data_IF_413981315523
#
_entry.id   IF_413981315523
#
_cell.length_a   1.000
_cell.length_b   1.000
_cell.length_c   1.000
_cell.angle_alpha   90.00
_cell.angle_beta   90.00
_cell.angle_gamma   90.00
#
_symmetry.space_group_name_H-M   'P 1'
#
loop_
_entity.id
_entity.type
_entity.pdbx_description
1 polymer ?
#
# COMPACT_ATOMS: atom_id res chain seq x y z
N UNK A 1 -21.62 -1.09 5.36
CA UNK A 1 -19.98 -1.61 5.43
C UNK A 1 -19.04 -0.95 4.90
N UNK A 2 -18.48 -0.59 5.60
CA UNK A 2 -16.98 0.05 4.98
C UNK A 2 -15.90 -1.10 4.19
N UNK A 3 -15.85 -0.61 2.71
CA UNK A 3 -14.64 -1.13 1.92
C UNK A 3 -13.94 -0.31 2.22
N UNK A 4 -12.45 -0.95 2.73
CA UNK A 4 -11.39 -0.74 2.31
C UNK A 4 -10.49 -0.47 1.18
N UNK A 5 -9.64 0.28 0.63
CA UNK A 5 -9.30 0.70 -0.72
C UNK A 5 -7.55 -0.10 -0.01
N UNK A 6 -7.54 -0.95 -0.60
CA UNK A 6 -5.65 -1.54 -0.62
C UNK A 6 -4.81 -0.45 -0.63
N UNK A 7 -5.46 0.45 -1.56
CA UNK A 7 -4.47 1.78 -1.96
C UNK A 7 -4.43 2.92 -0.57
N UNK A 8 -5.01 2.83 0.07
CA UNK A 8 -5.22 4.15 1.06
C UNK A 8 -4.93 3.14 2.19
N UNK A 9 -3.40 3.48 2.50
CA UNK A 9 -2.26 2.39 3.16
C UNK A 9 -2.44 2.88 4.81
N UNK A 10 -2.92 4.69 4.78
CA UNK A 10 -2.75 5.01 5.76
C UNK A 10 -4.15 5.38 6.69
N UNK A 11 -5.16 4.93 5.93
CA UNK A 11 -6.80 4.86 6.34
C UNK A 11 -6.72 5.99 6.53
N UNK A 12 -6.46 7.19 5.97
CA UNK A 12 -7.11 9.02 5.74
C UNK A 12 -8.11 9.26 4.95
N UNK A 13 -8.41 8.25 3.99
CA UNK A 13 -9.64 8.64 2.65
C UNK A 13 -9.00 8.71 1.63
N UNK A 14 -7.47 8.97 1.36
CA UNK A 14 -6.90 9.40 0.46
C UNK A 14 -5.60 8.89 -0.33
N UNK A 15 -5.36 8.08 -1.25
CA UNK A 15 -4.49 7.59 -2.03
C UNK A 15 -3.68 8.82 -2.41
N UNK A 16 -2.55 9.18 -1.35
CA UNK A 16 -1.65 10.35 -1.50
C UNK A 16 -0.08 9.93 -1.73
N UNK A 17 0.79 10.81 -1.38
CA UNK A 17 2.14 10.90 -1.21
C UNK A 17 2.19 9.67 0.18
N UNK A 18 1.48 10.09 1.53
CA UNK A 18 1.85 9.23 2.92
C UNK A 18 1.60 7.99 2.72
N UNK A 19 0.69 7.62 2.10
CA UNK A 19 0.14 6.15 1.49
C UNK A 19 2.26 5.59 0.76
N UNK A 20 2.60 6.17 -0.27
CA UNK A 20 3.60 5.94 -0.56
C UNK A 20 4.84 5.39 0.50
N UNK A 21 4.60 6.60 1.95
CA UNK A 21 5.59 6.46 2.76
C UNK A 21 5.27 5.65 3.51
N UNK A 22 4.22 5.17 3.80
CA UNK A 22 4.05 4.00 4.84
C UNK A 22 4.61 2.77 4.20
N UNK A 23 4.36 3.00 2.64
CA UNK A 23 4.72 1.60 2.12
C UNK A 23 6.13 1.73 1.79
N UNK A 24 7.31 2.55 1.76
CA UNK A 24 8.55 2.58 2.01
C UNK A 24 8.98 2.77 3.37
N UNK A 25 8.58 2.20 4.38
CA UNK A 25 9.12 2.37 5.56
C UNK A 25 9.54 1.11 6.09
N UNK A 26 8.30 -0.20 5.03
CA UNK A 26 8.69 -1.42 4.84
C UNK A 26 9.73 -1.97 3.58
N UNK A 27 9.89 -1.22 3.14
CA UNK A 27 11.16 -1.52 1.96
C UNK A 27 11.83 -2.90 1.92
N UNK A 28 11.58 -3.54 1.49
CA UNK A 28 12.23 -4.73 1.25
C UNK A 28 12.28 -5.97 2.07
N UNK A 29 10.94 -6.10 3.16
CA UNK A 29 10.38 -6.94 4.19
C UNK A 29 9.93 -8.04 2.84
N UNK A 30 9.40 -9.21 3.73
CA UNK A 30 9.53 -10.22 3.24
C UNK A 30 8.17 -10.91 4.42
N UNK A 31 6.91 -11.64 3.69
CA UNK A 31 6.32 -12.58 4.30
C UNK A 31 4.91 -13.38 3.95
N UNK A 32 3.83 -13.59 4.16
CA UNK A 32 2.90 -14.38 3.92
C UNK A 32 2.13 -13.08 3.29
N UNK A 33 1.43 -13.40 1.41
CA UNK A 33 0.44 -12.49 0.88
C UNK A 33 -0.16 -11.69 1.82
N UNK A 34 -0.42 -10.35 1.99
CA UNK A 34 -0.95 -9.53 2.61
C UNK A 34 -0.99 -9.44 4.16
N UNK A 35 0.29 -9.74 4.54
CA UNK A 35 0.15 -9.72 5.94
C UNK A 35 0.55 -8.02 6.53
N UNK A 36 0.42 -7.60 5.69
CA UNK A 36 0.36 -6.10 6.11
C UNK A 36 -0.14 -5.51 4.85
N UNK A 37 -0.65 -3.86 5.48
CA UNK A 37 -1.30 -3.33 4.17
C UNK A 37 -0.22 -2.39 3.49
N UNK A 38 1.31 -2.39 3.67
CA UNK A 38 2.04 -2.21 2.50
C UNK A 38 2.52 -3.41 1.63
N UNK A 39 1.70 -4.58 1.79
CA UNK A 39 1.68 -5.33 0.78
C UNK A 39 0.73 -5.50 0.27
N UNK A 40 0.54 -4.04 -0.62
CA UNK A 40 -0.91 -3.68 -1.58
C UNK A 40 -1.37 -4.37 -2.92
N UNK A 41 -0.13 -5.52 -3.23
CA UNK A 41 -0.51 -6.05 -4.65
C UNK A 41 -0.93 -7.95 -3.76
N UNK A 42 -0.63 -7.94 -2.46
CA UNK A 42 -0.29 -8.91 -2.10
C UNK A 42 0.48 -10.41 -2.62
N UNK A 43 1.59 -9.51 -3.16
CA UNK A 43 2.51 -10.65 -3.42
C UNK A 43 3.80 -11.42 -2.57
N UNK A 44 4.06 -10.72 -2.04
CA UNK A 44 4.63 -11.07 -0.55
C UNK A 44 5.76 -10.60 -0.48
N UNK A 45 5.92 -9.25 -1.40
CA UNK A 45 7.21 -8.31 -1.31
C UNK A 45 6.97 -7.05 -1.16
N UNK A 46 7.39 -6.39 -0.37
CA UNK A 46 7.34 -4.72 -0.37
C UNK A 46 8.18 -4.54 -1.22
N UNK A 47 7.76 -3.95 -2.44
CA UNK A 47 8.64 -3.19 -3.55
C UNK A 47 7.91 -2.24 -4.26
N UNK A 48 8.46 -1.77 -5.36
CA UNK A 48 7.97 -0.72 -6.15
C UNK A 48 6.26 -1.18 -6.88
N UNK A 49 5.99 -2.06 -7.14
CA UNK A 49 4.72 -3.05 -7.34
C UNK A 49 3.54 -2.41 -6.40
N UNK A 50 3.97 -2.84 -5.12
CA UNK A 50 3.32 -1.80 -4.26
C UNK A 50 3.02 -0.42 -4.44
N UNK A 51 3.70 0.40 -4.66
CA UNK A 51 3.98 1.43 -5.04
C UNK A 51 2.91 2.04 -6.18
N UNK A 52 2.80 1.10 -7.20
CA UNK A 52 2.08 1.22 -8.33
C UNK A 52 0.71 1.16 -7.57
N UNK A 53 0.50 0.15 -6.69
CA UNK A 53 -1.54 -0.01 -6.57
C UNK A 53 -1.75 1.61 -6.06
N UNK A 54 -0.74 2.09 -5.16
CA UNK A 54 -1.18 3.63 -4.81
C UNK A 54 -1.61 4.43 -5.96
N UNK A 55 -0.24 4.75 -6.64
CA UNK A 55 -0.28 5.25 -7.65
C UNK A 55 -1.21 5.58 -8.71
N UNK A 56 -1.96 4.39 -9.47
CA UNK A 56 -2.89 4.32 -10.13
C UNK A 56 -4.08 4.53 -9.53
N UNK A 57 -4.47 5.20 -8.54
CA UNK A 57 -5.66 5.37 -7.38
C UNK A 57 -5.58 6.69 -6.86
N UNK A 58 -4.52 7.82 -7.50
CA UNK A 58 -3.92 8.62 -6.54
C UNK A 58 -5.20 9.69 -6.53
N UNK A 59 -5.34 10.65 -5.32
CA UNK A 59 -6.31 11.45 -4.75
C UNK A 59 -5.79 12.56 -4.89
N UNK A 60 -4.27 13.02 -4.35
CA UNK A 60 -4.24 14.52 -4.08
C UNK A 60 -3.04 13.93 -3.24
#
# INVERSE_FOLDING_TARGET
MVVWMVWDVNMDGRANVLDLIAIAQHWNEHGEPAWIRADTNHDGIINVLDLIVVAIHWTG
#
